data_IF_728304611451
#
_entry.id   IF_728304611451
#
_cell.length_a   1.000
_cell.length_b   1.000
_cell.length_c   1.000
_cell.angle_alpha   90.00
_cell.angle_beta   90.00
_cell.angle_gamma   90.00
#
_symmetry.space_group_name_H-M   'P 1'
#
loop_
_entity.id
_entity.type
_entity.pdbx_description
1 polymer ?
#
# COMPACT_ATOMS: atom_id res chain seq x y z
N UNK A 1 11.33 -4.47 -0.03
CA UNK A 1 10.29 -3.28 0.67
C UNK A 1 9.83 -2.53 -0.54
N UNK A 2 8.85 -3.06 -1.09
CA UNK A 2 7.91 -2.11 -1.80
C UNK A 2 7.25 -1.24 -1.72
N UNK A 3 6.91 0.26 -1.77
CA UNK A 3 5.74 1.12 -2.11
C UNK A 3 5.16 1.33 -3.39
N UNK A 4 4.29 1.46 -3.31
CA UNK A 4 3.35 1.31 -4.33
C UNK A 4 2.77 2.80 -4.02
N UNK A 5 2.84 3.89 -4.89
CA UNK A 5 2.11 5.23 -5.03
C UNK A 5 0.72 4.82 -6.10
N UNK A 6 -0.37 5.35 -5.52
CA UNK A 6 -1.48 5.39 -6.01
C UNK A 6 -2.09 6.64 -6.17
N UNK A 7 -2.30 7.52 -7.48
CA UNK A 7 -3.19 8.67 -7.48
C UNK A 7 -4.50 8.32 -7.66
N UNK A 8 -5.22 8.54 -6.50
CA UNK A 8 -6.82 8.70 -6.45
C UNK A 8 -7.95 9.35 -7.21
N UNK A 9 -7.03 11.25 -7.10
CA UNK A 9 -7.54 12.34 -7.62
C UNK A 9 -8.68 11.93 -9.00
N UNK A 10 -8.14 10.92 -10.27
CA UNK A 10 -9.35 10.64 -10.80
C UNK A 10 -10.52 9.91 -10.76
N UNK A 11 -10.47 9.15 -9.38
CA UNK A 11 -11.68 8.60 -9.26
C UNK A 11 -12.08 9.11 -7.99
N UNK A 12 -11.57 9.57 -6.98
CA UNK A 12 -12.13 10.29 -5.67
C UNK A 12 -11.29 11.16 -4.94
N UNK A 13 -11.38 12.36 -4.73
CA UNK A 13 -10.74 13.07 -3.53
C UNK A 13 -10.74 12.82 -2.32
N UNK A 14 -9.27 11.51 -1.79
CA UNK A 14 -9.42 11.18 -0.06
C UNK A 14 -9.37 12.31 0.28
N UNK A 15 -10.71 12.10 1.12
CA UNK A 15 -10.80 13.32 2.56
C UNK A 15 -9.92 12.51 3.48
N UNK A 16 -9.92 13.09 5.13
CA UNK A 16 -9.18 12.70 5.88
C UNK A 16 -10.13 11.58 6.82
N UNK A 17 -11.56 11.72 6.73
CA UNK A 17 -12.45 10.59 6.96
C UNK A 17 -12.27 9.47 6.42
N UNK A 18 -12.34 9.57 4.81
CA UNK A 18 -12.01 8.45 3.96
C UNK A 18 -11.15 7.80 3.91
N UNK A 19 -9.77 8.72 4.56
CA UNK A 19 -8.14 7.86 4.50
C UNK A 19 -8.28 7.06 6.02
N UNK A 20 -9.11 7.45 7.22
CA UNK A 20 -8.99 7.11 8.35
C UNK A 20 -10.47 5.79 8.19
N UNK A 21 -11.24 5.88 7.49
CA UNK A 21 -12.11 4.63 7.01
C UNK A 21 -11.09 3.61 6.21
N UNK A 22 -10.45 3.96 5.33
CA UNK A 22 -9.70 2.84 4.69
C UNK A 22 -8.43 2.65 5.61
N UNK A 23 -7.56 3.00 6.58
CA UNK A 23 -6.99 2.50 8.05
C UNK A 23 -7.34 1.94 8.11
N UNK A 24 -9.09 2.26 8.80
CA UNK A 24 -9.70 0.85 9.47
C UNK A 24 -10.15 -0.56 9.05
N UNK A 25 -10.36 -0.24 7.51
CA UNK A 25 -10.45 -1.59 6.84
C UNK A 25 -9.61 -1.99 6.40
N UNK A 26 -8.10 -1.81 6.48
CA UNK A 26 -6.96 -2.53 6.15
C UNK A 26 -5.77 -2.43 7.08
N UNK A 27 -6.50 -2.55 8.28
CA UNK A 27 -5.16 -2.30 9.55
C UNK A 27 -4.03 -3.16 9.14
N UNK A 28 -3.71 -4.22 8.91
CA UNK A 28 -2.94 -4.89 8.23
C UNK A 28 -1.82 -4.41 7.35
N UNK A 29 -1.95 -3.31 6.58
CA UNK A 29 -1.45 -2.51 5.74
C UNK A 29 -0.74 -1.18 6.34
N UNK A 30 0.17 -0.95 5.67
CA UNK A 30 0.94 0.63 6.09
C UNK A 30 0.35 1.86 5.15
N UNK A 31 -0.84 2.35 5.37
CA UNK A 31 -1.45 3.17 4.31
C UNK A 31 -0.98 4.82 4.90
N UNK A 32 -0.33 5.71 4.12
CA UNK A 32 0.15 7.06 4.24
C UNK A 32 -0.07 7.71 3.07
N UNK A 33 -0.27 8.87 3.57
CA UNK A 33 -0.97 9.97 1.67
C UNK A 33 0.11 11.04 2.19
N UNK A 34 0.59 11.27 0.79
CA UNK A 34 1.63 11.95 0.24
C UNK A 34 1.15 13.53 0.57
N UNK A 35 2.27 14.84 0.73
CA UNK A 35 1.76 16.02 0.16
C UNK A 35 1.27 15.94 -0.94
N UNK A 36 1.18 15.55 -2.14
CA UNK A 36 0.60 15.56 -2.94
C UNK A 36 -1.10 14.85 -3.32
N UNK A 37 -1.30 14.49 -1.89
CA UNK A 37 -2.94 13.98 -1.74
C UNK A 37 -2.94 12.26 -2.46
N UNK A 38 -1.81 11.76 -2.63
CA UNK A 38 -1.10 10.76 -3.19
C UNK A 38 -1.37 9.50 -1.74
N UNK A 39 -2.18 8.21 -2.19
CA UNK A 39 -2.16 7.18 -1.51
C UNK A 39 -0.83 6.35 -1.63
N UNK A 40 -0.33 6.28 -0.58
CA UNK A 40 1.52 5.70 -0.36
C UNK A 40 0.87 4.03 0.32
N UNK A 41 1.03 3.16 -0.52
CA UNK A 41 0.65 1.74 0.14
C UNK A 41 2.21 1.13 0.11
N UNK A 42 2.77 0.69 1.90
CA UNK A 42 3.72 -0.21 1.99
C UNK A 42 3.35 -1.45 2.34
N UNK A 43 3.94 -2.21 1.77
CA UNK A 43 3.49 -3.98 1.85
C UNK A 43 4.44 -4.11 3.19
N UNK A 44 3.54 -4.87 4.07
CA UNK A 44 4.37 -5.38 5.71
C UNK A 44 5.53 -6.71 4.87
N UNK A 45 6.70 -6.38 5.38
CA UNK A 45 7.44 -7.52 5.24
C UNK A 45 7.44 -8.50 4.96
N UNK A 46 6.58 -9.19 5.00
CA UNK A 46 5.62 -10.94 5.44
C UNK A 46 4.88 -11.36 4.67
N UNK A 47 4.98 -11.07 3.16
CA UNK A 47 3.42 -11.38 2.05
C UNK A 47 4.26 -11.90 1.17
N UNK A 48 4.76 -11.21 0.44
CA UNK A 48 5.33 -11.15 -1.44
C UNK A 48 6.32 -11.93 -0.93
N UNK A 49 7.08 -12.43 -0.09
CA UNK A 49 8.05 -13.21 -0.01
C UNK A 49 7.42 -14.78 -0.61
N UNK A 50 6.36 -14.99 -1.01
CA UNK A 50 6.35 -16.29 -1.49
C UNK A 50 5.57 -16.76 -2.92
N UNK A 51 6.13 -15.84 -3.62
CA UNK A 51 6.03 -16.01 -5.23
C UNK A 51 6.97 -15.30 -6.56
N UNK A 52 8.03 -14.21 -5.64
CA UNK A 52 9.05 -14.25 -6.52
C UNK A 52 10.56 -14.59 -5.92
N UNK A 53 10.22 -15.78 -5.30
CA UNK A 53 11.17 -16.35 -4.14
C UNK A 53 11.48 -17.92 -4.60
N UNK A 54 10.82 -18.14 -5.56
CA UNK A 54 10.68 -19.62 -6.01
C UNK A 54 11.97 -19.59 -7.35
N UNK A 55 12.66 -18.67 -7.64
CA UNK A 55 13.75 -18.17 -8.58
C UNK A 55 15.18 -18.59 -8.11
N UNK A 56 14.81 -18.57 -6.82
CA UNK A 56 16.12 -18.08 -5.39
C UNK A 56 16.60 -19.11 -4.93
N UNK A 57 16.02 -20.38 -4.94
CA UNK A 57 16.42 -22.01 -4.32
C UNK A 57 16.87 -22.99 -5.43
N UNK A 58 17.29 -22.36 -6.61
CA UNK A 58 17.85 -23.35 -7.58
C UNK A 58 19.49 -22.84 -7.87
N UNK A 59 20.15 -22.79 -7.12
CA UNK A 59 21.68 -23.57 -7.35
C UNK A 59 22.27 -23.37 -5.45
#
# INVERSE_FOLDING_TARGET
MTAYTINLDPIVKLTREQFYELCAANPELKLERNANGELVIMSPTGGETSSWNSDINLE
#
